data_IF_958107744377
#
_entry.id   IF_958107744377
#
_cell.length_a   1.000
_cell.length_b   1.000
_cell.length_c   1.000
_cell.angle_alpha   90.00
_cell.angle_beta   90.00
_cell.angle_gamma   90.00
#
_symmetry.space_group_name_H-M   'P 1'
#
loop_
_entity.id
_entity.type
_entity.pdbx_description
1 polymer ?
#
# COMPACT_ATOMS: atom_id res chain seq x y z
N UNK A 1 8.22 -6.29 24.81
CA UNK A 1 8.21 -5.84 23.47
C UNK A 1 9.46 -6.79 22.43
N UNK A 2 8.78 -7.46 21.10
CA UNK A 2 9.98 -8.09 20.50
C UNK A 2 10.59 -6.76 19.40
N UNK A 3 11.54 -7.06 19.32
CA UNK A 3 11.96 -5.70 18.02
C UNK A 3 13.27 -6.50 17.31
N UNK A 4 12.73 -6.06 16.07
CA UNK A 4 14.04 -6.54 14.92
C UNK A 4 15.36 -5.20 14.92
N UNK A 5 16.54 -5.34 14.94
CA UNK A 5 17.65 -4.28 15.06
C UNK A 5 18.11 -4.88 13.65
N UNK A 6 18.39 -3.75 12.44
CA UNK A 6 18.47 -4.48 11.17
C UNK A 6 20.10 -3.26 11.17
N UNK A 7 20.89 -3.83 10.34
CA UNK A 7 21.99 -2.65 9.94
C UNK A 7 23.00 -2.36 10.99
N UNK A 8 23.38 -3.50 12.15
CA UNK A 8 24.03 -2.80 13.16
C UNK A 8 25.05 -2.88 12.50
N UNK A 9 25.59 -2.01 13.41
CA UNK A 9 26.90 -1.74 13.51
C UNK A 9 27.31 -1.91 15.24
N UNK A 10 28.90 -1.92 15.22
CA UNK A 10 29.62 -2.07 16.61
C UNK A 10 30.38 -1.45 16.90
N UNK A 11 30.70 0.03 17.75
CA UNK A 11 31.13 0.53 17.71
C UNK A 11 32.69 0.16 18.40
N UNK A 12 33.46 1.55 19.01
CA UNK A 12 34.74 0.85 19.41
C UNK A 12 34.64 0.86 21.03
N UNK A 13 33.99 0.92 21.47
CA UNK A 13 33.25 0.37 22.71
C UNK A 13 32.20 -0.80 22.98
N UNK A 14 32.45 -1.70 21.77
CA UNK A 14 30.96 -2.96 21.88
C UNK A 14 30.21 -2.73 21.70
N UNK A 15 28.88 -1.34 21.51
CA UNK A 15 28.00 -1.29 21.89
C UNK A 15 27.39 -1.15 20.63
N UNK A 16 25.82 -1.60 20.23
CA UNK A 16 24.99 -2.25 19.03
C UNK A 16 24.58 -0.90 18.78
N UNK A 17 24.94 -0.41 17.32
CA UNK A 17 24.45 0.91 16.59
C UNK A 17 23.14 0.13 15.20
N UNK A 18 22.24 0.28 15.60
CA UNK A 18 21.70 -0.29 14.80
C UNK A 18 21.30 0.60 13.53
N UNK A 19 20.84 0.78 12.36
CA UNK A 19 20.67 1.54 11.55
C UNK A 19 18.96 1.55 11.32
N UNK A 20 18.21 0.53 11.86
CA UNK A 20 16.56 0.12 11.57
C UNK A 20 16.82 -0.46 13.04
N UNK A 21 15.33 0.42 13.35
CA UNK A 21 14.92 -0.32 14.48
C UNK A 21 13.31 -0.87 14.20
N UNK A 22 12.59 -1.91 14.45
CA UNK A 22 11.81 -2.63 13.94
C UNK A 22 10.96 -2.88 15.32
N UNK A 23 9.61 -2.70 15.88
CA UNK A 23 8.99 -3.01 16.93
C UNK A 23 8.33 -3.93 16.70
N UNK A 24 7.74 -5.29 17.24
CA UNK A 24 6.47 -5.98 17.03
C UNK A 24 6.69 -6.63 15.83
N UNK A 25 7.68 -7.20 14.94
CA UNK A 25 7.87 -7.24 13.74
C UNK A 25 6.89 -8.48 13.06
N UNK A 26 6.09 -9.07 13.88
CA UNK A 26 5.12 -10.14 13.52
C UNK A 26 3.81 -9.32 13.31
N UNK A 27 4.13 -8.03 13.89
CA UNK A 27 2.06 -7.16 13.55
C UNK A 27 2.77 -6.62 12.18
N UNK A 28 2.29 -7.36 11.39
CA UNK A 28 2.65 -7.05 9.78
C UNK A 28 1.49 -5.62 9.33
N UNK A 29 2.16 -4.82 8.35
CA UNK A 29 1.54 -3.95 8.08
C UNK A 29 1.65 -3.66 6.68
N UNK A 30 0.61 -3.69 6.33
CA UNK A 30 0.73 -3.60 4.76
C UNK A 30 0.81 -2.16 3.72
N UNK A 31 2.03 -2.20 3.12
CA UNK A 31 2.66 -1.51 2.41
C UNK A 31 1.67 -0.24 2.14
N UNK A 32 0.60 -0.68 1.09
CA UNK A 32 -0.78 0.67 0.38
C UNK A 32 -0.87 0.96 1.84
N UNK A 33 -1.50 0.73 2.78
CA UNK A 33 -2.03 1.30 3.92
C UNK A 33 -0.68 1.81 4.86
N UNK A 34 0.16 1.57 4.83
CA UNK A 34 1.47 2.33 5.25
C UNK A 34 1.64 3.51 4.56
N UNK A 35 2.14 3.52 3.18
CA UNK A 35 2.43 4.35 2.26
C UNK A 35 0.72 5.46 2.37
N UNK A 36 -0.67 4.77 2.22
CA UNK A 36 -1.51 5.98 2.44
C UNK A 36 -1.84 6.68 3.76
N UNK A 37 -0.23 6.84 4.35
CA UNK A 37 -0.44 8.05 5.39
C UNK A 37 0.33 8.90 5.46
N UNK A 38 1.19 9.05 4.09
CA UNK A 38 2.36 9.28 3.30
C UNK A 38 1.11 10.95 2.58
N UNK A 39 0.69 11.96 3.44
CA UNK A 39 -0.27 12.73 2.96
C UNK A 39 0.62 14.23 2.38
N UNK A 40 -0.04 15.12 1.64
CA UNK A 40 0.53 16.12 1.16
C UNK A 40 0.30 17.00 2.37
N UNK A 41 -0.41 16.87 3.14
CA UNK A 41 -0.85 17.89 4.38
C UNK A 41 0.06 16.90 5.87
N UNK A 42 0.56 16.09 5.94
CA UNK A 42 1.56 15.30 6.93
C UNK A 42 1.55 14.04 6.57
N UNK A 43 2.67 13.05 7.80
CA UNK A 43 2.91 11.95 7.40
C UNK A 43 2.52 11.56 8.70
N UNK A 44 1.55 11.13 9.16
CA UNK A 44 1.31 11.34 10.71
C UNK A 44 0.67 9.73 10.88
N UNK A 45 0.65 8.94 11.53
CA UNK A 45 0.12 7.86 12.25
C UNK A 45 -1.06 7.56 12.37
N UNK A 46 -1.77 8.82 12.63
CA UNK A 46 -3.40 8.60 12.67
C UNK A 46 -3.93 8.81 11.93
N UNK A 47 -3.53 8.75 10.54
CA UNK A 47 -4.11 9.06 9.13
C UNK A 47 -4.38 7.62 8.80
N UNK A 48 -3.75 5.93 9.59
CA UNK A 48 -3.95 4.58 9.53
C UNK A 48 -5.25 4.40 9.95
N UNK A 49 -5.15 5.06 11.23
CA UNK A 49 -6.45 4.83 11.85
C UNK A 49 -8.02 5.13 11.19
N UNK A 50 -7.65 6.55 10.55
CA UNK A 50 -8.69 7.28 9.85
C UNK A 50 -9.33 6.92 9.07
N UNK A 51 -8.14 6.19 8.21
CA UNK A 51 -8.31 5.08 6.95
C UNK A 51 -9.28 3.97 7.25
N UNK A 52 -8.72 3.49 8.66
CA UNK A 52 -9.80 1.77 8.99
C UNK A 52 -11.07 2.05 9.66
N UNK A 53 -11.01 3.65 9.88
CA UNK A 53 -12.91 3.57 10.59
C UNK A 53 -13.75 4.37 9.26
N UNK A 54 -13.15 5.52 8.53
CA UNK A 54 -13.78 5.55 7.61
C UNK A 54 -14.47 4.89 6.50
N UNK A 55 -15.63 5.09 5.84
CA UNK A 55 -16.72 4.29 4.71
C UNK A 55 -15.85 4.33 4.16
N UNK A 56 -16.04 2.93 3.23
CA UNK A 56 -15.56 2.59 2.37
C UNK A 56 -16.51 2.20 1.16
N UNK A 57 -16.58 3.34 0.45
CA UNK A 57 -17.23 2.97 -0.85
C UNK A 57 -17.13 2.81 -2.01
N UNK A 58 -17.42 2.24 -3.31
CA UNK A 58 -17.15 1.53 -4.60
C UNK A 58 -17.11 2.47 -5.18
N UNK A 59 -16.28 3.05 -5.74
CA UNK A 59 -15.90 4.74 -6.48
C UNK A 59 -15.43 4.26 -8.02
N UNK A 60 -16.02 5.03 -9.04
CA UNK A 60 -15.34 4.99 -10.39
C UNK A 60 -13.75 4.62 -10.40
N UNK A 61 -12.96 5.73 -9.77
CA UNK A 61 -11.37 5.37 -9.61
C UNK A 61 -11.10 3.93 -9.53
N UNK A 62 -11.51 3.44 -8.01
CA UNK A 62 -11.48 2.10 -7.52
C UNK A 62 -11.36 1.01 -8.85
N UNK A 63 -12.80 0.98 -9.73
CA UNK A 63 -12.98 0.46 -10.57
C UNK A 63 -12.45 0.50 -11.65
N UNK A 64 -12.21 1.84 -11.88
CA UNK A 64 -10.87 1.97 -13.55
C UNK A 64 -9.32 1.75 -12.58
N UNK A 65 -9.49 1.71 -11.30
CA UNK A 65 -7.83 1.10 -10.97
C UNK A 65 -7.89 -0.76 -11.26
N UNK A 66 -8.67 -1.42 -10.78
CA UNK A 66 -9.01 -2.34 -10.94
C UNK A 66 -9.14 -3.10 -12.55
N UNK A 67 -10.02 -2.25 -13.58
CA UNK A 67 -9.91 -2.85 -14.88
C UNK A 67 -8.78 -1.97 -15.42
N UNK A 68 -7.70 -1.61 -14.99
CA UNK A 68 -6.65 -1.00 -15.74
C UNK A 68 -5.44 -2.42 -15.46
N UNK A 69 -5.77 -2.44 -14.29
CA UNK A 69 -4.73 -3.71 -13.38
C UNK A 69 -5.16 -4.87 -14.52
N UNK A 70 -6.39 -5.30 -14.97
CA UNK A 70 -6.36 -6.08 -15.77
C UNK A 70 -6.35 -6.51 -16.89
N UNK A 71 -6.21 -5.08 -17.49
CA UNK A 71 -5.50 -5.00 -18.86
C UNK A 71 -4.03 -5.08 -19.04
N UNK A 72 -3.69 -4.63 -17.83
CA UNK A 72 -1.88 -5.01 -18.03
C UNK A 72 -1.66 -6.75 -17.17
N UNK A 73 -2.64 -7.42 -16.85
CA UNK A 73 -1.99 -8.69 -16.91
C UNK A 73 -3.11 -9.78 -18.22
N UNK A 74 -3.67 -9.03 -18.42
CA UNK A 74 -3.98 -9.22 -20.07
C UNK A 74 -2.89 -9.48 -21.41
N UNK A 75 -2.20 -8.23 -20.95
CA UNK A 75 -1.53 -8.00 -21.96
C UNK A 75 -0.01 -8.54 -21.41
N UNK A 76 0.93 -8.63 -20.38
CA UNK A 76 1.38 -9.52 -20.02
C UNK A 76 1.09 -11.23 -20.39
N UNK A 77 -0.24 -11.55 -20.40
CA UNK A 77 -0.53 -13.15 -20.55
C UNK A 77 -0.81 -13.45 -21.93
N UNK A 78 -0.83 -12.16 -22.96
CA UNK A 78 -1.49 -12.30 -24.59
C UNK A 78 -0.67 -13.85 -25.05
N UNK A 79 -1.18 -14.28 -25.66
CA UNK A 79 -0.23 -15.36 -26.30
C UNK A 79 -0.59 -15.44 -27.84
N UNK A 80 0.27 -15.09 -28.62
CA UNK A 80 0.23 -14.65 -30.20
C UNK A 80 -1.35 -15.32 -31.07
N UNK A 81 -1.94 -16.17 -30.25
CA UNK A 81 -3.10 -17.16 -31.55
C UNK A 81 -4.16 -16.21 -30.77
N UNK A 82 -4.59 -15.79 -29.76
CA UNK A 82 -5.75 -14.48 -28.72
C UNK A 82 -5.75 -13.19 -28.34
N UNK A 83 -5.61 -12.24 -29.20
CA UNK A 83 -5.12 -11.06 -29.08
C UNK A 83 -6.29 -10.63 -28.31
N UNK A 84 -5.36 -9.48 -26.57
CA UNK A 84 -6.50 -9.13 -26.14
C UNK A 84 -7.44 -7.77 -26.83
N UNK A 85 -8.75 -8.09 -26.62
CA UNK A 85 -9.47 -7.29 -26.89
C UNK A 85 -10.17 -6.17 -25.96
N UNK A 86 -11.08 -5.05 -25.88
CA UNK A 86 -11.41 -4.41 -24.98
C UNK A 86 -13.09 -5.04 -24.93
N UNK A 87 -13.22 -5.80 -25.65
CA UNK A 87 -14.90 -6.27 -25.35
C UNK A 87 -14.85 -7.34 -24.61
N UNK A 88 -13.52 -8.71 -24.60
CA UNK A 88 -13.43 -9.38 -24.15
C UNK A 88 -12.84 -9.22 -22.51
N UNK A 89 -12.24 -8.24 -22.44
CA UNK A 89 -11.63 -8.11 -21.13
C UNK A 89 -12.67 -7.30 -20.19
N UNK A 90 -13.57 -6.54 -20.85
CA UNK A 90 -14.16 -5.31 -20.19
C UNK A 90 -15.20 -6.51 -19.39
N UNK A 91 -15.86 -7.72 -20.75
CA UNK A 91 -17.04 -8.53 -20.10
C UNK A 91 -16.56 -9.19 -18.82
N UNK A 92 -15.53 -9.68 -18.57
CA UNK A 92 -14.99 -10.78 -18.12
C UNK A 92 -14.78 -9.76 -16.42
N UNK A 93 -14.37 -8.60 -16.91
CA UNK A 93 -14.35 -7.95 -15.20
C UNK A 93 -15.86 -7.61 -14.77
N UNK A 94 -17.03 -7.46 -15.80
CA UNK A 94 -17.75 -6.82 -15.28
C UNK A 94 -18.65 -8.01 -14.80
N UNK A 95 -18.49 -9.19 -15.26
CA UNK A 95 -19.15 -10.47 -14.78
C UNK A 95 -18.34 -10.49 -13.28
N UNK A 96 -17.30 -10.58 -13.34
CA UNK A 96 -16.37 -10.83 -11.74
C UNK A 96 -16.72 -9.79 -10.60
N UNK A 97 -16.71 -8.14 -11.28
CA UNK A 97 -17.23 -7.25 -10.18
C UNK A 97 -18.74 -6.71 -10.30
N UNK A 98 -19.67 -7.50 -10.75
CA UNK A 98 -21.30 -6.95 -11.20
C UNK A 98 -21.70 -6.49 -9.87
N UNK A 99 -21.33 -6.72 -8.31
CA UNK A 99 -21.60 -6.16 -7.57
C UNK A 99 -21.16 -4.71 -7.35
N UNK A 100 -20.09 -4.59 -7.72
CA UNK A 100 -18.99 -3.44 -7.41
C UNK A 100 -19.77 -2.24 -8.09
N UNK A 101 -20.38 -2.71 -9.67
CA UNK A 101 -20.57 -2.09 -10.63
C UNK A 101 -21.80 -1.71 -10.48
N UNK A 102 -22.86 -2.80 -9.26
CA UNK A 102 -24.39 -1.89 -9.15
C UNK A 102 -24.17 -1.03 -7.65
N UNK A 103 -23.47 -0.52 -7.13
CA UNK A 103 -23.26 -0.15 -6.19
C UNK A 103 -22.34 1.75 -6.72
N UNK A 104 -22.01 1.60 -7.78
CA UNK A 104 -21.09 2.97 -7.91
C UNK A 104 -21.56 3.50 -8.98
N UNK A 105 -21.60 4.65 -9.01
CA UNK A 105 -22.35 5.92 -10.12
C UNK A 105 -21.16 5.50 -11.23
N UNK A 106 -21.40 5.30 -12.20
CA UNK A 106 -20.32 5.73 -13.04
C UNK A 106 -20.80 6.98 -14.10
N UNK A 107 -19.15 7.72 -14.33
CA UNK A 107 -19.57 8.64 -15.47
C UNK A 107 -19.48 7.99 -16.55
N UNK A 108 -20.40 9.17 -17.42
CA UNK A 108 -20.55 8.92 -18.55
C UNK A 108 -19.30 8.72 -19.67
N UNK A 109 -18.43 8.82 -19.14
CA UNK A 109 -17.06 8.66 -19.80
C UNK A 109 -16.21 7.32 -19.92
N UNK A 110 -16.90 6.78 -18.44
CA UNK A 110 -16.08 5.92 -18.06
C UNK A 110 -15.51 4.60 -18.88
N UNK A 111 -16.00 4.04 -20.31
CA UNK A 111 -15.64 3.76 -21.00
C UNK A 111 -14.48 3.91 -21.82
N UNK A 112 -14.83 5.40 -22.33
CA UNK A 112 -13.72 6.13 -23.00
C UNK A 112 -12.17 6.13 -22.19
N UNK A 113 -12.44 6.41 -21.36
CA UNK A 113 -11.10 6.76 -20.07
C UNK A 113 -10.82 4.73 -20.28
N UNK A 114 -11.46 4.10 -19.80
CA UNK A 114 -10.76 2.45 -19.92
C UNK A 114 -10.13 2.54 -21.25
N UNK A 115 -10.65 2.67 -22.08
CA UNK A 115 -10.30 2.67 -23.56
C UNK A 115 -9.05 2.84 -23.83
N UNK A 116 -8.74 4.89 -23.33
CA UNK A 116 -7.63 4.75 -23.14
C UNK A 116 -6.19 4.57 -22.45
N UNK A 117 -6.92 4.20 -21.41
CA UNK A 117 -6.30 3.58 -20.20
C UNK A 117 -5.43 2.00 -21.07
N UNK A 118 -6.22 1.03 -21.57
CA UNK A 118 -5.98 -0.24 -22.35
C UNK A 118 -4.92 0.09 -23.35
N UNK A 119 -5.07 1.61 -24.31
CA UNK A 119 -4.52 1.40 -25.31
C UNK A 119 -3.09 2.00 -24.86
N UNK A 120 -2.74 2.77 -23.84
CA UNK A 120 -1.63 3.53 -23.12
C UNK A 120 -0.48 2.02 -22.34
N UNK A 121 -1.56 1.39 -21.38
CA UNK A 121 -1.11 0.03 -21.05
C UNK A 121 -0.33 -0.88 -22.56
N UNK A 122 -1.39 -1.33 -23.31
CA UNK A 122 -0.73 -1.77 -24.64
C UNK A 122 1.01 -1.54 -24.98
N UNK A 123 0.64 -0.17 -25.44
CA UNK A 123 2.17 0.52 -25.85
C UNK A 123 3.07 0.10 -24.51
N UNK A 124 2.77 0.24 -23.66
CA UNK A 124 3.81 0.47 -22.45
C UNK A 124 3.87 -1.00 -22.40
N UNK A 125 3.38 -2.38 -22.64
CA UNK A 125 3.87 -3.63 -22.45
C UNK A 125 4.73 -4.39 -23.58
N UNK A 126 4.08 -3.44 -24.89
CA UNK A 126 4.48 -3.98 -26.15
C UNK A 126 5.88 -3.18 -26.58
N UNK A 127 5.73 -1.77 -26.64
CA UNK A 127 6.99 -1.37 -27.03
C UNK A 127 7.65 -0.42 -25.99
N UNK A 128 7.47 0.29 -24.59
CA UNK A 128 7.89 1.12 -23.65
C UNK A 128 9.10 -0.04 -23.50
N UNK A 129 8.31 -1.16 -22.62
CA UNK A 129 9.09 -2.23 -21.68
C UNK A 129 10.30 -2.42 -22.33
N UNK A 130 10.14 -3.30 -23.38
CA UNK A 130 11.47 -4.28 -24.20
C UNK A 130 12.39 -3.01 -24.61
N UNK A 131 11.95 -1.41 -25.08
CA UNK A 131 12.80 -0.57 -25.23
C UNK A 131 13.82 -0.10 -23.80
N UNK A 132 12.88 0.37 -22.88
CA UNK A 132 13.93 0.48 -21.56
C UNK A 132 14.74 -0.17 -20.88
N UNK A 133 13.97 -1.37 -20.27
CA UNK A 133 14.19 -2.35 -19.59
C UNK A 133 14.92 -3.73 -21.05
N UNK A 134 16.56 -3.41 -20.67
CA UNK A 134 17.43 -4.70 -21.84
C UNK A 134 16.81 -6.07 -21.55
N UNK A 135 16.67 -6.52 -20.19
CA UNK A 135 16.30 -7.22 -19.25
C UNK A 135 14.90 -8.32 -19.73
N UNK A 136 14.19 -6.98 -20.01
CA UNK A 136 12.73 -7.54 -19.77
C UNK A 136 12.51 -8.21 -20.95
N UNK A 137 11.48 -9.53 -19.99
CA UNK A 137 11.09 -10.82 -20.66
C UNK A 137 9.76 -11.17 -20.35
N UNK A 138 8.80 -10.39 -21.37
CA UNK A 138 7.25 -11.19 -20.72
C UNK A 138 6.74 -12.50 -20.29
N UNK A 139 7.66 -13.67 -20.28
CA UNK A 139 7.44 -15.01 -20.08
C UNK A 139 7.55 -15.07 -18.53
N UNK A 140 9.11 -14.65 -18.15
CA UNK A 140 9.44 -14.09 -16.91
C UNK A 140 9.00 -13.01 -16.30
N UNK A 141 8.15 -12.81 -16.37
CA UNK A 141 7.07 -11.60 -15.70
C UNK A 141 5.72 -12.03 -14.62
N UNK A 142 6.05 -11.89 -12.97
CA UNK A 142 5.25 -12.35 -12.30
C UNK A 142 4.09 -11.45 -11.80
N UNK A 143 3.06 -11.58 -11.90
CA UNK A 143 1.90 -10.19 -11.80
C UNK A 143 1.12 -10.58 -10.04
N UNK A 144 1.05 -9.46 -9.56
CA UNK A 144 0.27 -9.28 -8.20
C UNK A 144 1.10 -10.40 -7.24
N UNK A 145 2.79 -10.00 -7.39
CA UNK A 145 3.82 -11.49 -6.45
C UNK A 145 3.14 -10.44 -5.04
N UNK A 146 2.87 -11.39 -4.16
CA UNK A 146 2.71 -11.25 -2.85
C UNK A 146 3.88 -11.46 -2.10
N UNK A 147 4.13 -10.60 -1.37
CA UNK A 147 5.68 -10.82 -0.31
C UNK A 147 5.35 -9.88 1.62
N UNK A 148 5.94 -11.18 2.20
CA UNK A 148 5.76 -10.56 3.47
C UNK A 148 7.26 -10.38 3.48
N UNK A 149 7.71 -9.27 4.57
CA UNK A 149 8.95 -9.07 5.19
C UNK A 149 9.08 -9.13 6.77
N UNK A 150 9.21 -10.03 7.26
CA UNK A 150 9.61 -10.36 8.55
C UNK A 150 10.22 -9.39 9.20
N UNK A 151 11.65 -9.07 8.58
CA UNK A 151 12.94 -8.29 9.15
C UNK A 151 12.05 -6.70 9.31
N UNK A 152 10.98 -5.93 7.70
CA UNK A 152 10.33 -5.17 7.98
C UNK A 152 8.98 -4.58 8.69
N UNK A 153 8.37 -6.40 9.16
CA UNK A 153 7.21 -5.68 9.65
C UNK A 153 6.20 -6.21 8.67
N UNK A 154 6.55 -5.80 7.40
CA UNK A 154 5.87 -5.26 6.16
C UNK A 154 4.98 -6.50 5.29
N UNK A 155 4.16 -6.35 4.68
CA UNK A 155 3.47 -7.37 4.03
C UNK A 155 3.05 -6.03 2.26
N UNK A 156 2.86 -6.81 1.41
CA UNK A 156 2.24 -6.20 0.51
C UNK A 156 2.12 -6.86 -0.80
N UNK A 157 1.28 -6.50 -2.39
CA UNK A 157 1.45 -7.08 -3.45
C UNK A 157 1.82 -6.47 -4.25
N UNK A 158 3.03 -6.63 -4.96
CA UNK A 158 3.36 -5.96 -6.21
C UNK A 158 2.78 -6.58 -7.69
N UNK A 159 2.38 -5.20 -8.43
CA UNK A 159 1.18 -5.59 -9.68
C UNK A 159 2.73 -6.28 -10.45
N UNK A 160 3.86 -5.73 -10.64
CA UNK A 160 4.52 -6.60 -11.63
C UNK A 160 5.89 -6.51 -11.19
N UNK A 161 6.78 -7.65 -11.67
CA UNK A 161 7.59 -8.02 -11.38
C UNK A 161 8.32 -9.56 -12.33
N UNK A 162 10.06 -9.15 -12.50
CA UNK A 162 10.74 -9.91 -12.93
C UNK A 162 11.05 -10.85 -12.12
N UNK A 163 11.08 -12.65 -12.84
CA UNK A 163 11.53 -12.93 -12.19
C UNK A 163 12.84 -13.27 -11.02
N UNK A 164 13.69 -12.81 -11.86
CA UNK A 164 14.99 -12.44 -11.27
C UNK A 164 14.70 -11.57 -9.84
N UNK A 165 13.94 -11.22 -9.41
CA UNK A 165 13.53 -9.46 -8.83
C UNK A 165 14.42 -8.35 -8.73
N UNK A 166 14.72 -7.74 -9.93
CA UNK A 166 15.36 -7.00 -10.30
C UNK A 166 14.59 -5.93 -11.08
N UNK A 167 13.70 -6.05 -11.75
CA UNK A 167 12.69 -5.15 -12.43
C UNK A 167 11.43 -5.47 -11.29
N UNK A 168 11.04 -4.10 -10.60
CA UNK A 168 9.76 -3.59 -10.48
C UNK A 168 8.96 -1.96 -10.70
N UNK A 169 7.64 -3.14 -11.01
CA UNK A 169 6.62 -1.74 -11.64
C UNK A 169 5.27 -2.15 -10.78
N UNK A 170 5.20 -0.92 -10.41
CA UNK A 170 3.73 -0.21 -10.06
C UNK A 170 3.11 0.70 -10.67
N UNK A 171 1.82 0.22 -10.74
CA UNK A 171 0.64 0.42 -11.62
C UNK A 171 -0.12 1.52 -10.90
N UNK A 172 -0.81 2.63 -11.62
CA UNK A 172 -1.71 4.21 -10.60
C UNK A 172 -2.31 4.10 -11.92
N UNK A 173 -3.14 3.66 -11.98
CA UNK A 173 -4.73 4.31 -13.09
C UNK A 173 -5.66 5.94 -12.59
N UNK A 174 -4.53 6.30 -11.85
CA UNK A 174 -5.22 7.45 -11.36
C UNK A 174 -3.99 8.54 -11.71
N UNK A 175 -4.05 10.17 -11.50
CA UNK A 175 -3.54 11.11 -11.78
C UNK A 175 -2.16 10.94 -11.34
N UNK A 176 -0.74 11.43 -11.51
CA UNK A 176 0.47 12.01 -10.65
C UNK A 176 0.42 13.25 -10.58
N UNK A 177 1.55 14.29 -10.19
CA UNK A 177 1.77 15.38 -9.91
C UNK A 177 1.50 15.57 -11.56
N UNK A 178 0.43 16.42 -11.90
CA UNK A 178 0.36 17.33 -13.40
C UNK A 178 1.01 18.32 -13.21
N UNK A 179 1.43 19.04 -12.82
CA UNK A 179 1.96 20.85 -12.59
C UNK A 179 3.90 20.31 -12.65
N UNK A 180 4.13 18.71 -11.78
CA UNK A 180 5.54 18.63 -12.09
C UNK A 180 6.02 17.63 -12.81
N UNK A 181 4.80 16.65 -13.26
CA UNK A 181 4.96 15.19 -14.44
C UNK A 181 5.53 14.30 -13.27
N UNK A 182 5.36 14.49 -11.83
CA UNK A 182 6.36 13.75 -10.79
C UNK A 182 5.28 12.50 -10.39
N UNK A 183 5.73 11.38 -9.78
CA UNK A 183 4.82 10.88 -8.83
C UNK A 183 4.20 11.77 -7.51
N UNK A 184 3.28 11.20 -7.21
CA UNK A 184 2.76 11.37 -5.62
C UNK A 184 3.44 10.32 -4.41
N UNK A 185 3.58 11.38 -3.57
CA UNK A 185 4.08 10.86 -2.40
C UNK A 185 3.73 9.34 -2.08
N UNK A 186 2.59 9.48 -1.77
CA UNK A 186 2.24 7.92 -1.22
C UNK A 186 2.68 6.41 -2.62
N UNK A 187 2.38 7.08 -3.89
CA UNK A 187 2.59 5.79 -4.93
C UNK A 187 3.91 5.77 -4.59
N UNK A 188 4.93 6.74 -4.34
CA UNK A 188 6.54 6.55 -4.35
C UNK A 188 6.93 5.90 -3.39
N UNK A 189 6.35 6.25 -1.85
CA UNK A 189 6.40 5.30 -1.16
C UNK A 189 6.27 3.77 -0.79
N UNK A 190 5.06 3.91 -1.44
CA UNK A 190 4.52 2.02 -1.51
C UNK A 190 5.63 1.90 -2.79
N UNK A 191 6.19 2.38 -3.52
CA UNK A 191 7.16 1.69 -4.09
C UNK A 191 8.41 1.39 -3.69
N UNK A 192 8.72 2.25 -3.27
CA UNK A 192 10.49 2.39 -2.40
C UNK A 192 9.65 1.24 -1.04
N UNK A 193 8.95 0.89 -0.35
CA UNK A 193 8.38 0.01 0.36
C UNK A 193 9.00 -1.45 -0.52
N UNK A 194 8.50 -1.83 -1.31
CA UNK A 194 8.57 -2.86 -2.21
C UNK A 194 9.97 -3.01 -2.39
N UNK A 195 10.84 -1.90 -2.65
CA UNK A 195 12.63 -2.37 -2.77
C UNK A 195 13.28 -2.81 -1.49
N UNK A 196 12.42 -2.08 -0.57
CA UNK A 196 13.09 -2.34 0.95
C UNK A 196 13.00 -3.93 0.76
N UNK A 197 11.54 -4.40 0.95
CA UNK A 197 10.85 -5.91 1.20
C UNK A 197 11.99 -6.92 -0.27
N UNK A 198 12.43 -6.38 -1.18
CA UNK A 198 13.36 -7.39 -1.94
C UNK A 198 15.10 -6.89 -1.60
N UNK A 199 15.35 -5.76 -1.21
CA UNK A 199 16.34 -5.65 -0.31
C UNK A 199 16.63 -6.38 0.58
N UNK A 200 15.68 -6.32 1.62
CA UNK A 200 15.98 -7.60 2.80
C UNK A 200 15.53 -8.93 3.18
N UNK A 201 14.67 -9.10 1.85
CA UNK A 201 14.23 -10.58 1.81
C UNK A 201 15.21 -11.38 1.04
N UNK A 202 15.75 -10.68 0.14
CA UNK A 202 16.73 -11.70 -0.99
C UNK A 202 18.16 -10.96 -0.80
N UNK A 203 18.47 -10.18 -0.17
CA UNK A 203 19.95 -9.51 -0.41
C UNK A 203 20.04 -8.50 -1.72
N UNK A 204 19.41 -8.26 -2.27
CA UNK A 204 19.38 -6.71 -3.56
C UNK A 204 20.07 -5.41 -2.90
N UNK A 205 20.45 -5.07 -3.59
CA UNK A 205 21.43 -3.60 -3.66
C UNK A 205 20.42 -2.92 -4.34
N UNK A 206 20.73 -1.91 -4.15
CA UNK A 206 20.17 -0.68 -4.50
C UNK A 206 20.54 -0.54 -5.70
N UNK A 207 21.34 -0.35 -5.83
CA UNK A 207 21.53 0.16 -8.07
C UNK A 207 21.67 -1.67 -8.32
N UNK A 208 21.41 -2.53 -7.86
CA UNK A 208 20.82 -4.03 -8.62
C UNK A 208 19.10 -3.93 -9.62
N UNK A 209 18.48 -3.01 -8.63
CA UNK A 209 17.29 -3.01 -8.23
C UNK A 209 16.24 -1.63 -9.62
N UNK A 210 15.90 -1.96 -10.64
CA UNK A 210 15.23 -0.87 -11.56
C UNK A 210 13.49 -0.44 -11.14
N UNK A 211 13.27 0.43 -10.81
CA UNK A 211 11.99 0.34 -10.71
C UNK A 211 11.63 1.43 -10.98
N UNK A 212 9.96 1.33 -11.09
CA UNK A 212 9.39 2.25 -12.07
C UNK A 212 7.48 2.38 -11.92
N UNK A 213 7.02 3.07 -11.72
CA UNK A 213 5.90 3.98 -11.62
C UNK A 213 5.31 4.38 -12.81
N UNK A 214 4.18 3.37 -13.03
CA UNK A 214 3.47 3.23 -14.28
C UNK A 214 2.23 3.92 -14.12
N UNK A 215 1.75 5.48 -14.32
CA UNK A 215 0.52 5.94 -14.68
C UNK A 215 0.10 6.11 -16.31
N UNK A 216 -0.86 4.71 -15.90
CA UNK A 216 -1.45 4.35 -16.92
C UNK A 216 -2.66 5.52 -17.76
N UNK A 217 -2.89 5.83 -17.08
CA UNK A 217 -3.39 7.32 -17.85
C UNK A 217 -3.21 8.14 -18.89
N UNK A 218 -1.78 7.58 -18.98
CA UNK A 218 -0.81 9.00 -19.48
C UNK A 218 -0.14 8.30 -20.37
N UNK A 219 0.17 8.64 -21.77
CA UNK A 219 1.14 8.27 -22.70
C UNK A 219 2.61 8.01 -22.14
N UNK A 220 2.49 8.99 -21.40
CA UNK A 220 4.29 9.10 -21.10
C UNK A 220 4.28 8.83 -19.74
N UNK A 221 3.80 7.63 -19.33
CA UNK A 221 3.41 7.66 -17.91
C UNK A 221 4.40 7.10 -16.98
N UNK A 222 5.33 6.45 -17.38
CA UNK A 222 6.45 5.02 -17.20
C UNK A 222 7.34 6.45 -16.54
N UNK A 223 7.61 6.35 -14.96
CA UNK A 223 8.53 7.27 -14.46
C UNK A 223 9.55 6.24 -13.54
N UNK A 224 10.68 6.40 -13.51
CA UNK A 224 12.20 5.81 -13.46
C UNK A 224 12.49 6.48 -11.61
N UNK A 225 12.17 5.24 -10.70
CA UNK A 225 12.35 5.86 -9.36
C UNK A 225 13.83 5.11 -8.89
N UNK A 226 13.82 5.88 -8.13
CA UNK A 226 15.25 5.35 -7.35
C UNK A 226 15.13 5.34 -6.08
N UNK A 227 15.60 4.82 -4.71
CA UNK A 227 15.67 4.27 -3.57
C UNK A 227 15.45 5.49 -2.66
N UNK A 228 15.31 6.29 -1.80
CA UNK A 228 15.26 7.64 -1.08
C UNK A 228 15.17 6.71 0.37
N UNK A 229 17.07 6.75 1.12
CA UNK A 229 16.91 6.17 1.99
C UNK A 229 16.52 6.64 3.67
N UNK A 230 16.28 8.21 3.46
CA UNK A 230 15.57 8.86 4.86
C UNK A 230 14.24 8.98 4.59
N UNK A 231 13.69 8.73 3.42
CA UNK A 231 11.62 8.24 3.15
C UNK A 231 11.44 6.90 3.42
N UNK A 232 12.86 5.96 3.52
CA UNK A 232 12.36 4.84 3.77
C UNK A 232 12.89 4.86 5.13
N UNK A 233 13.45 4.90 5.83
CA UNK A 233 13.64 5.41 7.21
C UNK A 233 12.76 5.93 8.13
N UNK A 234 12.02 6.90 7.66
CA UNK A 234 11.00 7.90 8.10
C UNK A 234 9.74 6.75 8.00
N UNK A 235 9.34 6.15 7.25
CA UNK A 235 8.27 5.23 6.88
C UNK A 235 8.27 3.98 7.85
N UNK A 236 9.83 2.97 8.01
CA UNK A 236 9.97 2.30 9.06
C UNK A 236 9.28 2.84 10.52
N UNK A 237 10.05 4.28 10.30
CA UNK A 237 9.42 4.59 11.92
C UNK A 237 8.04 5.02 11.87
N UNK A 238 7.22 5.37 11.24
CA UNK A 238 5.96 5.67 10.94
C UNK A 238 5.11 4.64 10.82
N UNK A 239 5.47 3.41 10.57
CA UNK A 239 5.24 1.78 10.71
C UNK A 239 5.70 1.69 12.23
N UNK A 240 6.33 2.10 12.65
CA UNK A 240 6.92 1.55 13.91
C UNK A 240 5.42 2.71 14.85
N UNK A 241 4.98 3.49 15.06
CA UNK A 241 4.43 4.49 15.45
C UNK A 241 2.92 4.11 15.47
N UNK A 242 2.18 3.60 14.36
CA UNK A 242 1.20 3.15 13.55
C UNK A 242 0.98 1.77 14.56
N UNK A 243 2.03 0.55 14.54
CA UNK A 243 2.03 -0.46 15.71
C UNK A 243 1.93 -0.02 16.82
N UNK A 244 2.47 0.74 17.77
CA UNK A 244 2.24 1.11 18.90
C UNK A 244 0.76 1.46 19.56
N UNK A 245 0.23 2.69 18.79
CA UNK A 245 -0.89 2.77 19.00
C UNK A 245 -1.89 1.64 18.63
N UNK A 246 -1.60 0.33 17.51
CA UNK A 246 -2.46 -0.95 17.34
C UNK A 246 -2.65 -1.25 18.80
N UNK A 247 -1.12 -1.72 19.15
CA UNK A 247 -0.75 -2.09 20.70
C UNK A 247 -1.82 -1.38 21.92
N UNK A 248 -2.14 -0.21 21.66
CA UNK A 248 -2.51 0.88 22.38
C UNK A 248 -4.04 0.72 22.15
N UNK A 249 -4.33 0.57 21.20
CA UNK A 249 -5.99 0.28 20.96
C UNK A 249 -6.61 -0.71 21.90
N UNK A 250 -5.97 -1.78 21.59
CA UNK A 250 -6.15 -3.06 22.11
C UNK A 250 -5.82 -3.47 23.60
N UNK A 251 -5.53 -2.49 23.94
CA UNK A 251 -5.31 -2.05 25.43
C UNK A 251 -6.53 -1.39 26.08
N UNK A 252 -7.30 0.06 25.26
CA UNK A 252 -8.33 0.54 25.32
C UNK A 252 -7.75 1.97 25.31
N UNK A 253 -6.87 2.43 24.63
CA UNK A 253 -6.54 3.56 24.84
C UNK A 253 -7.04 4.69 23.39
N UNK A 254 -8.17 4.11 22.96
CA UNK A 254 -8.66 5.05 21.81
C UNK A 254 -9.37 6.18 22.25
N UNK A 255 -10.23 6.21 23.36
CA UNK A 255 -10.71 7.34 23.66
C UNK A 255 -9.98 8.47 23.71
N UNK A 256 -8.57 8.52 24.20
CA UNK A 256 -7.90 9.99 24.35
C UNK A 256 -7.30 10.00 23.06
N UNK A 257 -7.32 9.47 22.09
CA UNK A 257 -6.90 9.73 20.49
C UNK A 257 -7.75 10.63 20.33
N UNK A 258 -9.19 9.91 20.16
CA UNK A 258 -10.21 10.12 19.59
C UNK A 258 -10.66 11.71 20.28
N UNK A 259 -10.46 12.18 21.66
CA UNK A 259 -10.40 13.17 22.03
C UNK A 259 -9.20 14.29 21.06
N UNK A 260 -8.22 13.90 21.35
CA UNK A 260 -6.99 14.71 20.82
C UNK A 260 -6.95 15.18 19.10
N UNK A 261 -7.96 14.21 18.40
CA UNK A 261 -7.46 14.43 17.20
C UNK A 261 -8.75 15.36 16.40
N UNK A 262 -7.49 16.18 15.50
CA UNK A 262 -7.81 17.26 15.30
C UNK A 262 -7.70 17.59 13.86
N UNK A 263 -8.05 18.37 12.94
CA UNK A 263 -7.57 18.58 11.41
C UNK A 263 -6.09 19.22 11.50
N UNK A 264 -5.73 19.81 12.44
CA UNK A 264 -4.33 20.38 12.44
C UNK A 264 -3.15 19.75 13.46
N UNK A 265 -3.44 19.10 14.07
CA UNK A 265 -2.74 17.82 14.73
C UNK A 265 -2.18 16.86 13.18
N UNK A 266 -3.50 16.61 12.52
CA UNK A 266 -2.31 16.03 10.87
C UNK A 266 -2.01 16.85 10.16
N UNK A 267 -2.10 18.17 10.17
CA UNK A 267 -1.68 18.70 8.72
C UNK A 267 -0.41 19.73 9.54
N UNK A 268 0.45 18.46 9.84
CA UNK A 268 2.06 18.52 10.35
C UNK A 268 2.78 19.69 9.62
N UNK A 269 2.61 19.53 7.90
CA UNK A 269 2.99 20.78 7.31
C UNK A 269 2.64 22.24 6.87
N UNK A 270 1.57 22.07 7.92
CA UNK A 270 0.54 23.44 7.62
C UNK A 270 0.29 24.13 6.18
N UNK A 271 -0.41 23.22 5.83
CA UNK A 271 -0.51 23.26 4.60
C UNK A 271 -1.71 23.99 4.17
N UNK A 272 -2.40 25.01 3.26
CA UNK A 272 -2.74 26.08 3.06
C UNK A 272 -3.41 26.26 1.95
N UNK A 273 -3.98 25.39 1.08
CA UNK A 273 -4.19 25.42 -0.42
C UNK A 273 -5.53 25.06 -0.47
N UNK A 274 -6.16 25.35 -1.24
CA UNK A 274 -7.35 24.97 -2.36
C UNK A 274 -7.82 23.42 -2.00
N UNK A 275 -6.78 22.77 -2.02
CA UNK A 275 -6.93 21.44 -2.52
C UNK A 275 -7.05 20.83 -0.87
N UNK A 276 -6.35 21.67 0.11
CA UNK A 276 -6.83 21.23 1.60
C UNK A 276 -8.13 21.70 1.95
N UNK A 277 -7.95 23.01 1.74
CA UNK A 277 -9.51 23.84 2.65
C UNK A 277 -10.42 23.62 2.08
N UNK A 278 -10.79 23.07 0.38
CA UNK A 278 -12.14 22.68 -0.34
C UNK A 278 -12.37 21.22 -0.07
N UNK A 279 -11.57 20.49 0.04
CA UNK A 279 -11.86 19.01 -0.20
C UNK A 279 -10.87 18.01 1.62
N UNK A 280 -9.57 18.07 1.51
CA UNK A 280 -8.78 17.55 2.29
C UNK A 280 -9.43 17.45 3.87
N UNK A 281 -9.30 19.03 4.13
CA UNK A 281 -9.95 19.36 6.03
C UNK A 281 -11.50 18.75 6.00
N UNK A 282 -12.19 19.58 4.99
CA UNK A 282 -13.31 19.05 5.52
C UNK A 282 -14.28 17.40 5.22
N UNK A 283 -13.48 16.96 4.32
CA UNK A 283 -13.51 15.10 5.13
C UNK A 283 -12.96 14.63 6.03
N UNK A 284 -11.41 15.44 6.07
CA UNK A 284 -11.53 14.66 7.96
C UNK A 284 -12.17 14.93 8.85
N UNK A 285 -12.59 16.27 9.30
CA UNK A 285 -13.41 17.24 9.81
C UNK A 285 -14.73 16.61 9.69
N UNK A 286 -15.04 15.54 8.56
CA UNK A 286 -16.42 14.79 8.64
C UNK A 286 -16.35 13.65 9.85
N UNK A 287 -15.29 12.92 9.38
CA UNK A 287 -14.77 11.76 10.40
C UNK A 287 -14.54 12.38 11.52
N UNK A 288 -14.05 12.80 12.31
CA UNK A 288 -13.37 13.90 13.68
C UNK A 288 -14.67 14.01 14.01
N UNK A 289 -15.12 15.04 13.48
CA UNK A 289 -16.71 15.63 14.06
C UNK A 289 -17.74 14.57 14.66
N UNK A 290 -17.86 13.35 13.61
CA UNK A 290 -18.23 12.16 13.66
C UNK A 290 -17.90 11.28 15.26
N UNK A 291 -16.63 11.46 15.93
CA UNK A 291 -15.80 10.83 16.88
C UNK A 291 -16.33 11.51 18.07
N UNK A 292 -16.19 13.31 17.83
CA UNK A 292 -16.13 14.15 18.88
C UNK A 292 -17.98 14.54 19.28
N UNK A 293 -18.80 14.26 18.58
CA UNK A 293 -20.19 14.14 19.13
C UNK A 293 -20.83 13.14 19.72
N UNK A 294 -20.66 12.12 19.68
CA UNK A 294 -21.05 10.80 19.92
C UNK A 294 -21.90 11.01 21.60
N UNK A 295 -22.99 10.37 22.00
CA UNK A 295 -23.23 10.24 23.16
C UNK A 295 -22.20 9.37 23.84
N UNK A 296 -22.57 9.65 25.32
CA UNK A 296 -22.14 8.93 26.16
C UNK A 296 -21.89 7.06 25.86
N UNK A 297 -23.22 6.80 25.77
CA UNK A 297 -23.44 5.17 25.01
C UNK A 297 -22.87 4.93 23.90
N UNK A 298 -22.87 5.84 23.07
CA UNK A 298 -22.53 5.90 21.77
C UNK A 298 -20.57 5.45 22.13
N UNK A 299 -19.93 6.83 22.71
CA UNK A 299 -18.89 6.20 22.77
C UNK A 299 -18.21 5.20 23.80
N UNK A 300 -18.93 4.63 24.69
CA UNK A 300 -18.79 3.50 25.72
C UNK A 300 -18.66 2.56 24.47
N UNK A 301 -19.43 2.29 23.53
CA UNK A 301 -19.85 1.34 22.59
C UNK A 301 -18.68 1.25 22.04
N UNK A 302 -18.23 2.32 20.97
CA UNK A 302 -17.10 2.66 20.14
C UNK A 302 -16.10 1.98 20.97
N UNK A 303 -15.68 2.09 21.76
CA UNK A 303 -14.55 2.05 23.02
C UNK A 303 -14.51 0.43 23.21
N UNK A 304 -15.55 -0.15 23.69
CA UNK A 304 -15.45 -1.67 23.69
C UNK A 304 -15.28 -2.26 22.35
N UNK A 305 -15.81 -1.95 21.64
CA UNK A 305 -15.99 -2.59 19.92
C UNK A 305 -14.72 -2.59 19.38
N UNK A 306 -14.40 -1.10 19.16
CA UNK A 306 -12.99 -1.09 19.03
C UNK A 306 -11.86 -1.71 19.35
N UNK A 307 -12.10 -1.74 20.54
CA UNK A 307 -10.87 -2.34 21.83
C UNK A 307 -11.02 -3.78 21.24
N UNK A 308 -12.37 -4.32 21.29
CA UNK A 308 -12.42 -5.74 21.13
C UNK A 308 -11.93 -6.53 19.42
N UNK A 309 -12.24 -5.66 18.67
CA UNK A 309 -11.54 -5.64 16.99
C UNK A 309 -10.10 -5.73 17.42
N UNK A 310 -9.20 -4.55 17.96
CA UNK A 310 -7.85 -4.58 18.12
C UNK A 310 -7.28 -5.59 18.44
N UNK A 311 -7.77 -6.22 19.90
CA UNK A 311 -7.08 -7.58 20.23
C UNK A 311 -7.63 -8.50 19.07
N UNK A 312 -8.84 -9.00 18.59
CA UNK A 312 -8.45 -9.92 17.68
C UNK A 312 -8.16 -9.67 16.56
N UNK A 313 -7.38 -8.56 16.00
CA UNK A 313 -6.80 -8.36 15.34
C UNK A 313 -4.98 -8.72 15.27
N UNK A 314 -4.95 -7.88 16.61
CA UNK A 314 -3.44 -8.61 17.21
C UNK A 314 -3.33 -9.96 17.01
N UNK A 315 -4.34 -10.64 17.85
CA UNK A 315 -4.18 -11.83 17.96
C UNK A 315 -4.28 -12.78 16.89
N UNK A 316 -5.22 -12.60 15.85
CA UNK A 316 -4.86 -12.97 14.24
C UNK A 316 -3.60 -12.68 13.45
N UNK A 317 -2.93 -12.01 13.79
CA UNK A 317 -1.61 -11.22 13.10
C UNK A 317 -0.58 -11.94 14.15
N UNK A 318 -0.32 -11.88 15.45
CA UNK A 318 0.94 -12.31 16.42
C UNK A 318 0.67 -13.47 16.98
N UNK A 319 -0.48 -14.19 17.10
CA UNK A 319 -0.91 -15.57 18.02
C UNK A 319 -1.26 -15.17 19.50
N UNK A 320 -1.94 -15.89 19.93
CA UNK A 320 -1.69 -15.08 20.94
C UNK A 320 -1.07 -16.22 22.29
N UNK A 321 -0.94 -15.82 24.01
CA UNK A 321 0.16 -15.97 25.13
C UNK A 321 -0.30 -17.37 25.40
N UNK A 322 -1.24 -18.07 24.85
CA UNK A 322 -1.81 -19.49 25.63
C UNK A 322 -1.46 -20.22 23.98
N UNK A 323 -1.45 -19.55 22.76
CA UNK A 323 -1.11 -20.02 21.90
C UNK A 323 -0.55 -19.31 20.86
N UNK A 324 1.07 -19.10 21.07
CA UNK A 324 1.88 -18.29 20.13
C UNK A 324 1.78 -18.86 18.83
N UNK A 325 1.29 -20.08 18.06
CA UNK A 325 1.47 -20.87 16.73
C UNK A 325 0.09 -20.45 16.52
N UNK A 326 -1.03 -20.07 16.96
CA UNK A 326 -2.20 -19.62 16.11
C UNK A 326 -2.13 -18.21 15.22
N UNK A 327 -1.40 -17.48 15.38
CA UNK A 327 -1.35 -16.04 14.59
C UNK A 327 -0.32 -16.39 13.32
N UNK A 328 -1.04 -15.47 12.65
CA UNK A 328 -0.04 -15.28 10.83
C UNK A 328 1.29 -15.55 11.04
N UNK A 329 1.80 -14.85 12.13
CA UNK A 329 3.49 -14.83 12.19
C UNK A 329 4.06 -16.08 12.71
N UNK A 330 2.91 -16.82 12.96
CA UNK A 330 3.70 -18.40 13.18
C UNK A 330 3.93 -19.38 11.64
N UNK A 331 3.62 -18.71 10.67
CA UNK A 331 3.80 -19.09 9.26
C UNK A 331 4.81 -19.36 9.01
N UNK A 332 5.83 -18.25 9.56
CA UNK A 332 7.19 -18.13 9.28
C UNK A 332 8.24 -19.16 9.62
N UNK A 333 7.64 -19.73 10.83
CA UNK A 333 8.22 -20.55 11.99
C UNK A 333 7.97 -22.05 11.36
N UNK A 334 7.11 -22.66 10.49
CA UNK A 334 6.32 -23.89 10.19
C UNK A 334 7.08 -23.64 8.66
N UNK A 335 7.71 -22.76 8.03
CA UNK A 335 7.96 -22.73 5.83
C UNK A 335 6.80 -22.95 5.32
N UNK A 336 5.40 -22.93 5.70
CA UNK A 336 4.54 -23.10 4.89
C UNK A 336 4.52 -22.08 4.37
N UNK A 337 4.94 -20.85 4.35
CA UNK A 337 4.43 -19.30 3.32
C UNK A 337 6.01 -19.44 2.16
N UNK A 338 6.70 -20.22 2.51
CA UNK A 338 7.74 -20.09 1.73
C UNK A 338 8.00 -21.40 0.40
N UNK A 339 6.78 -22.33 0.93
CA UNK A 339 6.39 -23.95 0.13
C UNK A 339 5.16 -24.14 -0.41
N UNK A 340 4.35 -22.84 0.16
CA UNK A 340 2.84 -22.92 -0.85
C UNK A 340 3.06 -22.50 -2.15
N UNK A 341 2.68 -22.78 -3.19
CA UNK A 341 2.57 -21.96 -4.55
C UNK A 341 1.40 -21.18 -4.49
N UNK A 342 1.45 -19.83 -4.78
CA UNK A 342 0.57 -18.67 -4.47
C UNK A 342 -0.82 -19.21 -4.85
N UNK A 343 -2.27 -19.29 -4.08
CA UNK A 343 -3.93 -19.49 -5.32
C UNK A 343 -3.75 -18.78 -6.54
#
# INVERSE_FOLDING_TARGET
MPLNLLDVRVDEENHYIPGLIVIYPDYLIDISALAACFREYGHHPLNFFINKIKPKANTAPILMGNLASQFLDDYINERGDEPVTYSHTVKKFFAGAALEFCTCDLPANFHALAQSQMINIRSFVHDILPHNIRSFDKQKTLLEASFICERLGLQGRVDMLQKDFKVLIEQKSGKRDEYNRKHKEDHFIQMMLYQGILMYNFGHETEDLQTFLLYSKYTDGLLIEHFAEGLFRESIRLRNCIVANEMAFGEGAIVPVCEQLTTDLLNEFQVDNKLWNDYQEPELERVIKTLKVCTPLERAYFRRFFTFVSKEQILNKMGGRTDPASGFASLWHTCLLYTSPSP
#
